data_IF_002044296315
#
_entry.id   IF_002044296315
#
_cell.length_a   1.000
_cell.length_b   1.000
_cell.length_c   1.000
_cell.angle_alpha   90.00
_cell.angle_beta   90.00
_cell.angle_gamma   90.00
#
_symmetry.space_group_name_H-M   'P 1'
#
loop_
_entity.id
_entity.type
_entity.pdbx_description
1 polymer ?
#
# COMPACT_ATOMS: atom_id res chain seq x y z
N UNK A 1 -58.36 49.03 -0.20
CA UNK A 1 -57.85 47.82 0.94
C UNK A 1 -56.89 46.66 0.30
N UNK A 2 -55.79 47.23 0.56
CA UNK A 2 -54.66 46.76 0.02
C UNK A 2 -53.82 46.00 1.02
N UNK A 3 -53.37 44.67 0.55
CA UNK A 3 -52.94 43.47 1.06
C UNK A 3 -51.42 43.40 1.38
N UNK A 4 -51.85 44.04 2.86
CA UNK A 4 -50.13 44.36 3.24
C UNK A 4 -49.54 42.97 3.90
N UNK A 5 -50.41 41.84 3.88
CA UNK A 5 -49.45 40.46 4.49
C UNK A 5 -48.86 39.83 3.07
N UNK A 6 -48.74 40.25 1.74
CA UNK A 6 -47.87 39.28 0.64
C UNK A 6 -46.36 40.17 0.64
N UNK A 7 -46.45 41.84 0.99
CA UNK A 7 -45.28 42.51 1.31
C UNK A 7 -44.24 41.65 2.29
N UNK A 8 -44.78 41.47 3.42
CA UNK A 8 -44.11 41.02 4.88
C UNK A 8 -43.62 39.50 4.74
N UNK A 9 -44.08 38.51 3.78
CA UNK A 9 -43.93 37.38 2.96
C UNK A 9 -42.77 37.36 2.28
N UNK A 10 -42.88 37.94 1.37
CA UNK A 10 -41.65 38.14 0.78
C UNK A 10 -40.19 38.78 0.96
N UNK A 11 -40.20 39.40 2.11
CA UNK A 11 -38.99 40.25 3.17
C UNK A 11 -38.24 39.03 3.83
N UNK A 12 -39.54 38.03 4.36
CA UNK A 12 -39.22 37.00 5.14
C UNK A 12 -38.39 36.01 4.57
N UNK A 13 -38.88 35.49 3.09
CA UNK A 13 -38.33 34.55 2.26
C UNK A 13 -37.06 34.60 1.98
N UNK A 14 -36.74 36.69 1.49
CA UNK A 14 -35.61 36.78 0.96
C UNK A 14 -34.63 36.85 2.05
N UNK A 15 -34.83 37.44 3.24
CA UNK A 15 -33.98 36.88 4.88
C UNK A 15 -33.73 35.71 4.71
N UNK A 16 -34.34 34.66 4.57
CA UNK A 16 -34.45 33.52 4.42
C UNK A 16 -33.33 32.74 3.87
N UNK A 17 -33.38 33.16 2.45
CA UNK A 17 -32.77 33.31 1.45
C UNK A 17 -31.22 33.34 1.49
N UNK A 18 -31.32 34.81 2.20
CA UNK A 18 -29.72 35.54 2.46
C UNK A 18 -29.13 35.11 3.35
N UNK A 19 -29.93 34.32 4.48
CA UNK A 19 -29.19 33.12 5.48
C UNK A 19 -28.92 31.58 5.04
N UNK A 20 -29.51 31.50 3.74
CA UNK A 20 -28.98 30.20 3.40
C UNK A 20 -27.52 30.14 2.10
N UNK A 21 -27.36 31.50 2.10
CA UNK A 21 -25.94 31.32 1.63
C UNK A 21 -24.52 31.25 2.79
N UNK A 22 -24.93 29.56 2.42
CA UNK A 22 -24.09 28.77 3.06
C UNK A 22 -22.80 29.72 3.33
N UNK A 23 -21.81 29.30 4.54
CA UNK A 23 -20.69 29.85 4.80
C UNK A 23 -19.72 28.69 4.14
N UNK A 24 -19.33 28.84 2.88
CA UNK A 24 -18.44 27.37 2.39
C UNK A 24 -17.12 28.27 2.80
N UNK A 25 -17.28 27.11 4.08
CA UNK A 25 -15.88 27.21 5.01
C UNK A 25 -15.11 26.13 3.83
N UNK A 26 -14.07 27.25 2.79
CA UNK A 26 -12.96 26.56 2.15
C UNK A 26 -13.07 26.89 0.78
N UNK A 27 -12.08 26.40 0.25
CA UNK A 27 -11.97 27.21 -2.08
C UNK A 27 -12.84 26.03 -2.49
N UNK A 28 -13.70 26.91 -3.37
CA UNK A 28 -14.27 26.61 -4.60
C UNK A 28 -14.18 25.07 -5.33
N UNK A 29 -14.86 24.60 -5.63
CA UNK A 29 -15.02 23.10 -6.51
C UNK A 29 -14.30 23.33 -7.66
N UNK A 30 -14.10 24.59 -8.15
CA UNK A 30 -13.21 24.99 -9.56
C UNK A 30 -11.82 24.95 -8.88
N UNK A 31 -11.86 25.53 -8.59
CA UNK A 31 -10.06 25.98 -7.49
C UNK A 31 -9.82 24.31 -6.73
N UNK A 32 -10.34 23.30 -6.87
CA UNK A 32 -9.97 22.38 -6.28
C UNK A 32 -9.58 21.33 -7.19
N UNK A 33 -10.56 21.39 -8.77
CA UNK A 33 -10.20 20.86 -9.73
C UNK A 33 -8.94 20.98 -10.23
N UNK A 34 -9.08 22.46 -10.52
CA UNK A 34 -7.63 22.91 -11.04
C UNK A 34 -6.16 22.70 -10.17
N UNK A 35 -6.26 22.90 -8.97
CA UNK A 35 -5.17 22.01 -7.79
C UNK A 35 -5.16 20.66 -8.16
N UNK A 36 -5.88 19.87 -8.73
CA UNK A 36 -5.56 18.45 -8.90
C UNK A 36 -5.06 18.04 -9.61
N UNK A 37 -5.50 18.77 -11.39
CA UNK A 37 -5.07 18.69 -12.66
C UNK A 37 -3.82 19.37 -12.55
N UNK A 38 -3.26 20.38 -12.14
CA UNK A 38 -1.90 21.05 -11.66
C UNK A 38 -1.02 19.96 -11.17
N UNK A 39 -1.59 19.86 -10.13
CA UNK A 39 -0.82 18.16 -9.57
C UNK A 39 -0.89 17.38 -10.42
N UNK A 40 -1.46 16.55 -11.17
CA UNK A 40 -1.09 15.78 -11.92
C UNK A 40 -0.53 15.96 -13.03
N UNK A 41 -0.47 17.50 -13.75
CA UNK A 41 0.54 17.58 -14.27
C UNK A 41 2.03 17.79 -14.05
N UNK A 42 2.35 18.34 -12.69
CA UNK A 42 3.61 18.59 -12.37
C UNK A 42 4.24 17.29 -11.88
N UNK A 43 3.61 16.30 -11.38
CA UNK A 43 4.23 14.98 -10.97
C UNK A 43 4.16 14.07 -12.04
N UNK A 44 3.33 14.16 -12.99
CA UNK A 44 3.27 13.18 -14.26
C UNK A 44 3.14 13.66 -15.19
N UNK A 45 3.31 12.82 -16.58
CA UNK A 45 3.23 12.89 -18.13
C UNK A 45 2.28 14.29 -18.33
N UNK A 46 2.70 15.58 -18.76
CA UNK A 46 1.43 16.48 -19.76
C UNK A 46 0.37 14.95 -19.90
N UNK A 47 -0.69 15.63 -20.04
CA UNK A 47 -1.82 14.72 -20.77
C UNK A 47 -2.37 12.96 -20.18
N UNK A 48 -2.07 12.40 -19.68
CA UNK A 48 -1.53 11.14 -18.66
C UNK A 48 -2.76 10.82 -18.13
N UNK A 49 -4.15 12.31 -17.30
CA UNK A 49 -4.98 11.63 -16.46
C UNK A 49 -5.89 12.85 -16.96
N UNK A 50 -6.78 12.39 -17.44
CA UNK A 50 -8.16 13.79 -17.59
C UNK A 50 -8.93 13.32 -16.38
N UNK A 51 -9.76 14.20 -15.97
CA UNK A 51 -10.48 14.25 -14.89
C UNK A 51 -11.84 14.24 -15.27
N UNK A 52 -12.53 13.07 -15.56
CA UNK A 52 -13.91 13.07 -16.21
C UNK A 52 -15.23 13.46 -15.13
N UNK A 53 -15.24 13.38 -13.73
CA UNK A 53 -16.07 13.54 -13.21
C UNK A 53 -15.28 14.14 -11.70
N UNK A 54 -15.38 15.57 -10.88
CA UNK A 54 -15.38 15.57 -10.12
C UNK A 54 -15.99 15.99 -8.98
N UNK A 55 -16.33 16.40 -7.76
CA UNK A 55 -16.89 16.34 -7.05
C UNK A 55 -16.46 16.75 -5.55
N UNK A 56 -16.64 18.46 -4.72
CA UNK A 56 -16.26 18.52 -3.45
C UNK A 56 -16.88 18.07 -2.70
N UNK A 57 -16.56 17.18 -1.59
CA UNK A 57 -17.40 16.25 -0.62
C UNK A 57 -17.64 16.68 0.97
N UNK A 58 -16.42 17.75 1.13
CA UNK A 58 -16.92 18.62 2.40
C UNK A 58 -15.77 19.58 2.68
N UNK A 59 -15.37 20.14 3.59
CA UNK A 59 -14.30 20.55 4.23
C UNK A 59 -14.16 20.57 5.82
N UNK A 60 -13.15 20.61 6.75
CA UNK A 60 -12.92 19.96 8.00
C UNK A 60 -11.70 21.44 8.27
N UNK A 61 -11.57 22.22 9.42
CA UNK A 61 -10.60 22.51 10.22
C UNK A 61 -9.33 22.08 10.07
N UNK A 62 -8.16 22.31 10.26
CA UNK A 62 -6.94 21.87 11.19
C UNK A 62 -6.40 23.13 11.33
N UNK A 63 -5.40 22.87 12.60
CA UNK A 63 -4.33 23.24 13.19
C UNK A 63 -3.14 22.88 13.66
N UNK A 64 -2.18 23.04 12.61
CA UNK A 64 -0.59 22.24 13.09
C UNK A 64 -0.10 23.71 14.18
N UNK A 65 0.12 22.86 15.48
CA UNK A 65 0.52 23.75 16.53
C UNK A 65 2.08 23.34 16.32
N UNK A 66 3.23 22.60 15.39
CA UNK A 66 4.01 22.95 15.27
C UNK A 66 4.96 23.96 14.33
N UNK A 67 3.98 23.93 13.21
CA UNK A 67 4.76 25.34 12.26
C UNK A 67 3.76 26.21 12.86
N UNK A 68 2.68 26.57 13.25
CA UNK A 68 2.03 27.68 13.99
C UNK A 68 0.71 28.09 11.99
N UNK A 69 0.47 26.59 11.75
CA UNK A 69 -0.33 26.68 10.39
C UNK A 69 -1.71 26.88 11.25
N UNK A 70 -2.74 27.34 10.38
CA UNK A 70 -4.35 27.00 10.54
C UNK A 70 -4.79 27.15 9.27
N UNK A 71 -5.75 26.24 9.00
CA UNK A 71 -6.56 26.06 7.72
C UNK A 71 -7.77 25.41 7.43
N UNK A 72 -8.27 24.84 5.97
CA UNK A 72 -9.09 24.04 5.76
C UNK A 72 -8.38 22.64 5.10
N UNK A 73 -9.14 21.33 5.25
CA UNK A 73 -8.96 20.29 4.65
C UNK A 73 -10.57 20.24 3.67
N UNK A 74 -9.84 20.78 2.04
CA UNK A 74 -10.93 20.31 1.27
C UNK A 74 -11.05 19.18 1.25
N UNK A 75 -12.11 18.53 1.19
CA UNK A 75 -12.19 16.91 0.10
C UNK A 75 -13.05 17.04 -1.18
N UNK A 76 -12.75 15.70 -1.63
CA UNK A 76 -13.03 15.59 -2.79
C UNK A 76 -13.20 14.06 -3.53
N UNK A 77 -14.27 13.82 -4.14
CA UNK A 77 -14.07 12.71 -5.37
C UNK A 77 -13.97 13.15 -6.48
N UNK A 78 -13.06 12.39 -7.01
CA UNK A 78 -12.94 12.33 -8.96
C UNK A 78 -12.47 11.05 -9.41
N UNK A 79 -13.30 11.03 -10.69
CA UNK A 79 -12.82 9.89 -11.56
C UNK A 79 -12.01 10.45 -13.01
N UNK A 80 -10.35 9.66 -12.64
CA UNK A 80 -8.95 9.89 -13.24
C UNK A 80 -9.26 8.91 -14.31
N UNK A 81 -9.41 9.62 -15.72
CA UNK A 81 -9.23 8.82 -17.02
C UNK A 81 -8.02 7.72 -17.24
N UNK A 82 -7.15 7.16 -17.62
CA UNK A 82 -5.59 7.00 -17.99
C UNK A 82 -5.73 7.43 -19.78
N UNK A 83 -5.60 8.46 -19.89
CA UNK A 83 -5.23 9.16 -21.93
C UNK A 83 -4.35 7.93 -22.38
N UNK A 84 -3.40 7.37 -21.74
CA UNK A 84 -2.31 6.91 -22.40
C UNK A 84 -1.99 5.49 -20.96
N UNK A 85 -1.49 4.15 -21.78
CA UNK A 85 -0.88 3.12 -21.58
C UNK A 85 -0.16 3.00 -20.17
N UNK A 86 -0.65 2.68 -18.99
CA UNK A 86 0.53 3.69 -18.22
C UNK A 86 0.39 2.40 -16.89
N UNK A 87 1.33 1.75 -16.18
CA UNK A 87 2.05 0.93 -14.78
C UNK A 87 1.83 1.67 -13.76
N UNK A 88 0.67 2.11 -13.35
CA UNK A 88 1.07 2.03 -11.68
C UNK A 88 2.08 1.43 -10.32
N UNK A 89 2.28 0.75 -10.91
CA UNK A 89 2.50 -0.88 -10.56
C UNK A 89 4.17 -0.71 -10.29
N UNK A 90 4.97 -0.20 -11.00
CA UNK A 90 6.34 -0.07 -11.45
C UNK A 90 7.09 1.13 -10.34
N UNK A 91 8.10 -0.34 -9.30
CA UNK A 91 8.94 0.43 -8.65
C UNK A 91 9.82 1.57 -8.70
N UNK A 92 10.26 1.72 -9.73
CA UNK A 92 10.92 2.38 -10.61
C UNK A 92 9.94 3.43 -11.60
N UNK A 93 9.78 4.77 -10.80
CA UNK A 93 9.18 5.67 -11.70
C UNK A 93 7.91 6.20 -10.68
N UNK A 94 6.89 6.93 -11.21
CA UNK A 94 6.02 7.39 -10.42
C UNK A 94 4.69 6.47 -10.90
N UNK A 95 4.35 5.60 -9.46
CA UNK A 95 3.65 5.00 -8.95
C UNK A 95 2.29 5.10 -8.15
N UNK A 96 1.99 4.25 -7.54
CA UNK A 96 0.89 4.39 -6.45
C UNK A 96 0.75 5.06 -5.36
N UNK A 97 1.56 5.06 -4.74
CA UNK A 97 1.70 6.42 -3.69
C UNK A 97 2.27 7.46 -4.46
N UNK A 98 3.04 7.81 -5.77
CA UNK A 98 3.47 8.92 -6.02
C UNK A 98 2.14 9.71 -6.18
N UNK A 99 0.95 8.87 -6.67
CA UNK A 99 -0.84 8.93 -6.79
C UNK A 99 -1.10 9.64 -6.37
N UNK A 100 -0.81 8.70 -4.95
CA UNK A 100 -1.15 9.10 -4.10
C UNK A 100 -1.14 10.25 -2.86
N UNK A 101 0.09 10.59 -3.33
CA UNK A 101 0.85 12.20 -2.65
C UNK A 101 0.38 13.05 -3.83
N UNK A 102 0.18 12.96 -4.97
CA UNK A 102 -0.26 14.09 -6.04
C UNK A 102 -1.48 14.58 -5.58
N UNK A 103 -2.03 13.52 -5.41
CA UNK A 103 -4.09 13.72 -4.89
C UNK A 103 -4.54 14.20 -3.67
N UNK A 104 -3.21 13.73 -3.22
CA UNK A 104 -3.59 13.94 -1.59
C UNK A 104 -4.45 12.97 -0.75
N UNK A 105 -4.60 11.55 -1.21
CA UNK A 105 -5.46 10.75 -1.13
C UNK A 105 -4.61 9.61 -0.53
N UNK A 106 -4.95 8.54 -0.07
CA UNK A 106 -4.08 7.48 0.81
C UNK A 106 -4.23 6.54 -0.17
N UNK A 107 -3.43 5.37 -0.10
CA UNK A 107 -3.48 3.99 -1.68
C UNK A 107 -4.69 3.75 -1.50
N UNK A 108 -5.62 3.43 -0.08
CA UNK A 108 -6.84 2.80 0.10
C UNK A 108 -7.87 4.22 -1.04
N UNK A 109 -7.55 4.71 -0.66
CA UNK A 109 -8.87 5.97 -1.79
C UNK A 109 -8.41 5.80 -2.99
N UNK A 110 -7.96 4.99 -3.71
CA UNK A 110 -7.64 4.73 -5.02
C UNK A 110 -8.01 3.81 -5.38
N UNK A 111 -9.27 3.56 -6.01
CA UNK A 111 -10.02 2.25 -6.82
C UNK A 111 -9.75 2.27 -8.40
N UNK A 112 -9.71 0.96 -8.94
CA UNK A 112 -9.68 0.62 -10.26
C UNK A 112 -8.56 0.60 -10.68
N UNK A 113 -7.64 0.51 -9.89
CA UNK A 113 -6.24 0.25 -10.10
C UNK A 113 -5.65 -1.56 -10.32
N UNK A 114 -4.95 -1.66 -11.44
CA UNK A 114 -4.61 -3.03 -11.97
C UNK A 114 -2.99 -3.24 -11.79
N UNK A 115 -2.83 -4.48 -11.35
CA UNK A 115 -1.13 -4.40 -11.10
C UNK A 115 -0.46 -5.05 -12.09
N UNK A 116 -1.15 -5.38 -13.28
CA UNK A 116 -0.78 -5.89 -14.47
C UNK A 116 -0.44 -4.34 -15.13
N UNK A 117 -0.45 -3.59 -14.90
CA UNK A 117 -0.57 -1.99 -15.30
C UNK A 117 -1.89 -1.71 -15.97
N UNK A 118 -2.59 -0.31 -16.07
CA UNK A 118 -3.63 0.11 -16.50
C UNK A 118 -3.20 0.22 -18.19
N UNK A 119 -4.49 0.16 -18.58
CA UNK A 119 -4.39 0.49 -20.34
C UNK A 119 -5.55 2.52 -20.25
N UNK A 120 -5.08 2.47 -22.12
CA UNK A 120 -5.76 3.70 -22.04
C UNK A 120 -7.20 3.64 -22.01
N UNK A 121 -8.50 4.66 -21.63
CA UNK A 121 -9.63 4.51 -21.11
C UNK A 121 -9.83 3.71 -19.51
N UNK A 122 -8.92 3.30 -19.28
CA UNK A 122 -9.07 3.01 -17.44
C UNK A 122 -9.63 3.69 -16.54
N UNK A 123 -10.51 3.91 -15.89
CA UNK A 123 -10.55 4.93 -15.25
C UNK A 123 -10.26 4.69 -13.48
N UNK A 124 -9.78 5.54 -12.76
CA UNK A 124 -9.05 5.16 -11.56
C UNK A 124 -10.29 6.57 -10.29
N UNK A 125 -10.84 5.79 -9.97
CA UNK A 125 -12.12 6.79 -9.03
C UNK A 125 -10.69 6.77 -7.28
N UNK A 126 -10.97 8.17 -7.01
CA UNK A 126 -10.40 8.96 -6.09
C UNK A 126 -11.05 9.89 -5.14
N UNK A 127 -10.28 9.44 -3.32
CA UNK A 127 -11.22 10.03 -2.77
C UNK A 127 -9.99 11.33 -2.18
N UNK A 128 -9.57 12.00 -2.34
CA UNK A 128 -8.83 12.97 -1.43
C UNK A 128 -8.99 14.05 -1.38
N UNK A 129 -7.65 14.86 -0.33
CA UNK A 129 -8.11 15.77 0.33
C UNK A 129 -7.00 16.83 -0.16
N UNK A 130 -6.71 18.10 -0.34
CA UNK A 130 -6.25 19.63 -0.30
C UNK A 130 -5.99 20.03 0.68
N UNK A 131 -4.85 20.80 1.18
CA UNK A 131 -4.77 21.67 2.85
C UNK A 131 -5.30 22.84 2.12
N UNK A 132 -5.87 24.05 2.89
CA UNK A 132 -6.13 24.95 2.32
C UNK A 132 -5.60 26.08 3.82
N UNK A 133 -5.20 27.63 3.24
CA UNK A 133 -5.22 28.50 4.42
C UNK A 133 -6.02 29.80 3.47
N UNK A 134 -6.61 30.30 4.15
CA UNK A 134 -6.91 31.75 3.72
C UNK A 134 -5.78 32.66 3.82
N UNK A 135 -5.24 33.42 2.47
CA UNK A 135 -4.59 34.56 2.64
C UNK A 135 -5.07 35.95 3.34
N UNK A 136 -4.29 37.08 3.13
CA UNK A 136 -4.45 38.38 3.66
C UNK A 136 -5.78 38.97 2.60
N UNK A 137 -6.00 38.46 1.66
CA UNK A 137 -7.24 39.18 0.90
C UNK A 137 -8.58 38.34 1.11
N UNK A 138 -8.48 37.17 1.75
CA UNK A 138 -9.59 36.25 1.97
C UNK A 138 -9.70 35.08 1.16
N UNK A 139 -8.99 35.19 -0.24
CA UNK A 139 -8.67 33.77 -1.21
C UNK A 139 -7.76 33.08 -0.21
N UNK A 140 -8.56 31.33 -0.89
CA UNK A 140 -7.52 30.04 -0.63
C UNK A 140 -6.62 30.03 -0.92
N UNK A 141 -5.25 29.73 -0.08
CA UNK A 141 -4.23 29.12 -0.95
C UNK A 141 -3.95 27.66 -0.85
N UNK A 142 -3.34 26.61 -1.30
CA UNK A 142 -3.17 25.54 -1.56
C UNK A 142 -1.57 25.44 -0.44
N UNK A 143 -2.02 24.49 0.29
CA UNK A 143 -1.03 24.13 1.39
C UNK A 143 -0.43 22.70 0.51
N UNK A 144 0.94 23.20 -0.82
CA UNK A 144 1.44 21.56 -0.94
C UNK A 144 1.59 20.48 -0.14
N UNK A 145 2.69 21.17 0.87
CA UNK A 145 3.70 20.02 1.38
C UNK A 145 2.56 19.09 2.77
N UNK A 146 1.55 19.57 2.71
CA UNK A 146 0.79 18.74 3.97
C UNK A 146 -0.33 17.65 3.44
N UNK A 147 -0.84 17.90 2.22
CA UNK A 147 -1.69 16.90 1.90
C UNK A 147 -1.55 15.19 1.46
N UNK A 148 -0.49 14.90 1.91
CA UNK A 148 -0.27 13.59 1.88
C UNK A 148 1.40 13.16 2.85
N UNK A 149 1.29 12.12 3.66
CA UNK A 149 2.71 11.87 3.99
C UNK A 149 3.48 11.58 3.09
N UNK A 150 4.57 12.73 3.62
CA UNK A 150 5.96 12.70 2.30
C UNK A 150 6.43 11.49 1.75
N UNK A 151 6.93 10.96 0.46
CA UNK A 151 7.31 10.09 -0.61
C UNK A 151 8.58 9.93 0.15
N UNK A 152 9.40 8.68 0.11
CA UNK A 152 10.32 8.26 0.67
C UNK A 152 11.67 8.92 -0.49
N UNK A 153 12.68 9.75 0.14
CA UNK A 153 13.75 10.99 -0.38
C UNK A 153 13.60 9.88 -2.25
N UNK A 154 13.51 10.98 -3.54
CA UNK A 154 13.91 11.06 -4.83
C UNK A 154 15.29 11.10 -5.00
N UNK A 155 15.22 9.29 -5.53
CA UNK A 155 16.39 8.97 -5.91
C UNK A 155 16.33 8.85 -7.50
N UNK A 156 16.84 10.20 -8.37
CA UNK A 156 16.91 10.21 -9.41
C UNK A 156 17.33 8.85 -10.24
N UNK A 157 16.06 8.60 -11.69
CA UNK A 157 16.79 6.91 -11.76
C UNK A 157 17.69 7.70 -12.54
N UNK A 158 19.01 7.13 -12.28
CA UNK A 158 19.96 6.53 -13.28
C UNK A 158 19.34 5.88 -14.64
N UNK A 159 19.78 6.59 -15.67
CA UNK A 159 19.44 5.97 -17.07
C UNK A 159 19.48 4.84 -17.84
N UNK A 160 20.06 3.82 -16.55
CA UNK A 160 20.60 2.44 -17.25
C UNK A 160 19.55 1.63 -16.10
N UNK A 161 18.74 1.50 -15.73
CA UNK A 161 17.84 1.04 -14.75
C UNK A 161 16.58 0.09 -15.28
N UNK A 162 16.58 -0.84 -16.29
CA UNK A 162 15.28 -1.41 -16.92
C UNK A 162 14.89 -1.62 -15.10
N UNK A 163 13.86 -0.96 -14.90
CA UNK A 163 12.53 -0.69 -13.77
C UNK A 163 11.69 -2.34 -13.43
N UNK A 164 12.75 -2.83 -12.51
CA UNK A 164 12.19 -4.32 -11.91
C UNK A 164 10.78 -4.81 -12.23
N UNK A 165 10.02 -5.39 -12.29
CA UNK A 165 9.03 -5.91 -12.10
C UNK A 165 8.87 -6.90 -10.55
N UNK A 166 8.08 -6.79 -9.81
CA UNK A 166 8.22 -7.87 -8.71
C UNK A 166 8.90 -9.18 -8.90
N UNK A 167 8.69 -9.75 -10.30
CA UNK A 167 10.22 -10.62 -10.20
C UNK A 167 11.31 -10.52 -10.46
N UNK A 168 11.80 -9.35 -10.98
CA UNK A 168 12.74 -8.98 -10.77
C UNK A 168 13.59 -8.29 -10.18
N UNK A 169 13.13 -7.84 -9.01
CA UNK A 169 13.70 -7.52 -7.74
C UNK A 169 13.88 -8.76 -6.91
N UNK A 170 12.48 -9.86 -6.81
CA UNK A 170 12.88 -11.01 -6.08
C UNK A 170 13.84 -11.40 -6.97
N UNK A 171 14.18 -11.46 -8.48
CA UNK A 171 15.47 -12.18 -8.86
C UNK A 171 16.60 -11.22 -8.46
N UNK A 172 16.97 -10.18 -8.46
CA UNK A 172 18.30 -9.52 -7.98
C UNK A 172 17.93 -10.17 -6.23
N UNK A 173 17.24 -9.36 -5.45
CA UNK A 173 17.24 -9.99 -4.13
C UNK A 173 17.76 -11.65 -3.99
N UNK A 174 17.38 -12.69 -4.65
CA UNK A 174 17.72 -14.09 -4.45
C UNK A 174 19.72 -14.12 -5.20
N UNK A 175 20.06 -12.99 -6.33
CA UNK A 175 21.44 -12.98 -6.38
C UNK A 175 22.48 -12.45 -5.55
N UNK A 176 21.58 -11.69 -5.03
CA UNK A 176 22.83 -11.18 -3.01
C UNK A 176 22.50 -12.28 -2.41
N UNK A 177 21.49 -13.03 -2.02
CA UNK A 177 21.44 -14.23 -1.38
C UNK A 177 22.65 -15.56 -2.12
N UNK A 178 22.96 -15.26 -3.07
CA UNK A 178 23.85 -16.34 -4.01
C UNK A 178 25.16 -15.71 -3.24
N UNK A 179 25.51 -14.54 -3.51
CA UNK A 179 26.77 -13.64 -3.16
C UNK A 179 27.27 -13.91 -1.79
N UNK A 180 26.41 -14.22 -0.97
CA UNK A 180 26.15 -14.10 0.90
C UNK A 180 27.38 -14.88 1.27
N UNK A 181 28.10 -15.27 0.82
CA UNK A 181 29.55 -16.14 1.42
C UNK A 181 30.36 -15.03 0.94
N UNK A 182 30.23 -14.09 0.58
CA UNK A 182 31.47 -12.96 0.32
C UNK A 182 31.47 -11.84 1.48
N UNK A 183 30.44 -12.25 2.51
CA UNK A 183 30.07 -11.01 2.72
C UNK A 183 30.66 -11.60 4.37
N UNK A 184 31.25 -10.91 5.05
CA UNK A 184 32.25 -11.09 6.70
C UNK A 184 30.81 -11.49 7.86
N UNK A 185 30.89 -12.81 8.33
CA UNK A 185 30.09 -13.30 9.48
C UNK A 185 30.17 -11.83 10.75
N UNK A 186 28.52 -11.99 10.65
CA UNK A 186 28.23 -10.96 11.87
C UNK A 186 28.26 -9.68 11.07
N UNK A 187 28.45 -9.14 10.03
CA UNK A 187 28.30 -7.99 10.11
C UNK A 187 26.99 -7.62 9.49
N UNK A 188 26.48 -5.91 9.53
CA UNK A 188 25.03 -5.85 9.02
C UNK A 188 24.63 -5.92 7.67
N UNK A 189 25.17 -5.94 6.70
CA UNK A 189 25.04 -6.77 5.72
C UNK A 189 24.62 -8.56 5.85
N UNK A 190 25.52 -9.48 6.63
CA UNK A 190 25.07 -10.71 7.02
C UNK A 190 23.19 -10.41 7.44
N UNK A 191 23.37 -9.32 8.65
CA UNK A 191 22.11 -9.71 9.26
C UNK A 191 20.91 -8.89 7.99
N UNK A 192 21.14 -8.04 7.44
CA UNK A 192 20.20 -7.72 5.88
C UNK A 192 20.23 -9.16 5.33
N UNK A 193 21.03 -9.85 4.63
CA UNK A 193 20.68 -11.06 3.86
C UNK A 193 20.06 -12.38 4.56
N UNK A 194 20.29 -12.40 6.14
CA UNK A 194 19.41 -13.29 6.88
C UNK A 194 17.76 -12.98 6.85
N UNK A 195 17.90 -11.63 6.71
CA UNK A 195 16.14 -11.13 7.29
C UNK A 195 15.52 -10.91 5.83
N UNK A 196 16.64 -11.21 4.84
CA UNK A 196 15.93 -11.06 3.31
C UNK A 196 16.07 -12.72 2.99
N UNK A 197 16.82 -13.21 3.38
CA UNK A 197 16.45 -15.19 2.76
C UNK A 197 15.02 -15.19 3.71
N UNK A 198 14.62 -14.70 4.85
CA UNK A 198 13.20 -15.31 6.05
C UNK A 198 12.40 -14.53 4.51
N UNK A 199 12.13 -13.54 4.48
CA UNK A 199 11.36 -12.81 3.61
C UNK A 199 11.27 -13.12 2.42
N UNK A 200 12.08 -14.05 1.19
CA UNK A 200 12.26 -15.12 0.58
C UNK A 200 11.46 -15.80 0.51
N UNK A 201 12.33 -16.78 1.29
CA UNK A 201 11.42 -18.35 1.86
C UNK A 201 9.50 -18.13 2.37
N UNK A 202 9.36 -16.93 3.06
CA UNK A 202 7.81 -16.38 3.01
C UNK A 202 7.16 -15.92 1.68
N UNK A 203 7.53 -15.90 0.88
CA UNK A 203 7.26 -15.05 -0.91
C UNK A 203 7.06 -16.66 -1.18
N UNK A 204 7.66 -17.45 -1.08
CA UNK A 204 7.85 -18.66 -2.01
C UNK A 204 7.05 -19.60 -1.50
N UNK A 205 7.18 -20.03 -0.28
CA UNK A 205 5.74 -20.52 0.45
C UNK A 205 4.46 -19.94 0.07
N UNK A 206 4.27 -18.99 -0.37
CA UNK A 206 3.35 -17.83 -0.18
C UNK A 206 2.55 -18.42 -1.68
N UNK A 207 3.91 -18.28 -2.70
CA UNK A 207 3.34 -18.98 -4.41
C UNK A 207 3.04 -20.33 -4.10
N UNK A 208 3.68 -21.05 -3.56
CA UNK A 208 3.23 -22.66 -3.45
C UNK A 208 1.85 -22.78 -3.32
N UNK A 209 1.35 -22.04 -2.00
CA UNK A 209 0.22 -22.09 -1.77
C UNK A 209 -0.67 -21.39 -2.88
N UNK A 210 -0.57 -20.17 -3.57
CA UNK A 210 -1.07 -19.70 -4.71
C UNK A 210 -1.54 -20.78 -5.94
N UNK A 211 -0.45 -21.79 -6.10
CA UNK A 211 0.26 -22.83 -7.59
C UNK A 211 -0.95 -23.57 -6.65
N UNK A 212 -1.64 -23.83 -5.08
CA UNK A 212 -2.08 -25.45 -5.26
C UNK A 212 -0.86 -26.48 -4.57
N UNK A 213 -0.13 -26.20 -4.36
CA UNK A 213 1.22 -26.97 -3.99
C UNK A 213 1.04 -27.42 -2.45
N UNK A 214 1.19 -28.79 -2.14
CA UNK A 214 1.39 -29.05 -0.75
C UNK A 214 2.63 -28.54 -0.09
N UNK A 215 2.05 -27.87 1.12
CA UNK A 215 3.60 -27.44 1.61
C UNK A 215 4.08 -28.38 2.80
N UNK A 216 4.89 -28.10 2.80
CA UNK A 216 5.70 -28.67 4.37
C UNK A 216 7.00 -28.11 4.93
N UNK A 217 6.49 -27.63 6.04
CA UNK A 217 7.37 -27.65 7.11
C UNK A 217 8.34 -28.28 7.70
N UNK A 218 9.84 -27.72 7.02
CA UNK A 218 11.13 -28.58 7.39
C UNK A 218 12.02 -27.78 8.36
N UNK A 219 12.99 -27.26 7.84
CA UNK A 219 13.92 -27.25 9.35
C UNK A 219 14.86 -25.75 8.80
N UNK A 220 15.49 -25.47 9.42
CA UNK A 220 16.79 -24.85 8.96
C UNK A 220 17.50 -25.35 7.87
N UNK A 221 18.09 -25.14 6.86
CA UNK A 221 19.47 -25.10 5.94
C UNK A 221 20.62 -24.78 6.42
N UNK A 222 21.76 -25.74 6.57
CA UNK A 222 21.74 -26.85 6.24
C UNK A 222 21.35 -28.00 7.24
N UNK A 223 20.43 -28.91 7.50
CA UNK A 223 19.77 -29.62 8.86
C UNK A 223 18.73 -30.48 8.01
N UNK A 224 19.03 -31.43 9.14
CA UNK A 224 18.34 -32.88 8.89
C UNK A 224 16.84 -32.82 8.39
N UNK A 225 15.93 -31.84 8.73
CA UNK A 225 14.22 -31.52 8.60
C UNK A 225 14.45 -31.14 7.01
N UNK A 226 15.45 -29.84 6.93
CA UNK A 226 15.79 -29.42 5.15
C UNK A 226 15.88 -30.93 4.33
N UNK A 227 16.84 -31.33 4.84
CA UNK A 227 17.29 -32.60 3.81
C UNK A 227 16.35 -33.70 3.39
N UNK A 228 15.27 -33.88 4.68
CA UNK A 228 14.33 -34.78 4.63
C UNK A 228 13.39 -34.13 3.66
N UNK A 229 12.86 -33.17 3.88
CA UNK A 229 11.58 -31.92 2.96
C UNK A 229 12.45 -32.51 1.75
N UNK A 230 13.53 -31.26 1.32
CA UNK A 230 14.12 -31.64 -0.13
C UNK A 230 13.88 -32.98 -0.57
N UNK A 231 14.43 -34.06 -0.05
CA UNK A 231 14.23 -35.37 -0.68
C UNK A 231 12.70 -36.05 -0.64
N UNK A 232 11.78 -35.28 0.05
CA UNK A 232 10.61 -36.24 -0.10
C UNK A 232 9.56 -35.17 -0.87
N UNK A 233 10.09 -33.84 -1.09
CA UNK A 233 9.23 -33.06 -2.63
C UNK A 233 10.20 -33.72 -3.77
N UNK A 234 11.44 -34.17 -3.91
CA UNK A 234 11.38 -34.83 -5.00
C UNK A 234 10.96 -36.28 -5.23
N UNK A 235 10.84 -37.34 -4.10
CA UNK A 235 10.11 -38.36 -4.42
C UNK A 235 8.86 -38.53 -4.81
N UNK A 236 7.93 -36.90 -4.33
CA UNK A 236 6.72 -36.34 -4.06
C UNK A 236 6.46 -36.45 -6.09
N UNK A 237 6.86 -35.50 -6.42
CA UNK A 237 7.21 -34.93 -7.55
C UNK A 237 7.79 -36.19 -9.06
N UNK A 238 8.07 -37.00 -8.61
CA UNK A 238 8.52 -38.28 -9.27
C UNK A 238 6.90 -39.52 -9.75
N UNK A 239 5.94 -38.74 -8.63
CA UNK A 239 4.52 -39.19 -8.32
C UNK A 239 3.29 -38.46 -8.91
N UNK A 240 3.70 -37.28 -9.36
CA UNK A 240 2.84 -36.34 -9.60
C UNK A 240 2.19 -35.76 -8.94
N UNK A 241 3.10 -35.90 -7.66
CA UNK A 241 2.36 -34.65 -6.43
C UNK A 241 3.56 -33.62 -6.18
N UNK A 242 2.84 -32.45 -6.38
CA UNK A 242 4.23 -31.10 -6.14
C UNK A 242 3.85 -30.66 -4.61
N UNK A 243 5.05 -30.94 -4.23
CA UNK A 243 5.38 -30.51 -3.00
C UNK A 243 6.61 -29.88 -2.75
N UNK A 244 6.36 -28.89 -1.59
CA UNK A 244 6.66 -27.64 -1.42
C UNK A 244 7.37 -27.81 -0.33
N UNK A 245 9.26 -27.89 -0.36
CA UNK A 245 9.49 -28.19 1.24
C UNK A 245 10.02 -26.68 1.84
N UNK A 246 9.30 -26.08 3.11
CA UNK A 246 9.26 -24.76 3.28
C UNK A 246 10.35 -24.62 4.45
N UNK A 247 11.29 -23.89 4.27
CA UNK A 247 12.62 -24.17 5.29
C UNK A 247 12.18 -23.34 6.45
N UNK A 248 12.00 -23.43 8.21
CA UNK A 248 12.09 -22.86 8.71
C UNK A 248 12.71 -22.48 9.93
N UNK A 249 12.66 -22.53 11.20
CA UNK A 249 13.52 -21.80 12.43
C UNK A 249 13.14 -23.76 12.85
N UNK A 250 12.39 -24.37 12.42
CA UNK A 250 12.27 -26.10 13.37
C UNK A 250 11.10 -25.92 13.92
N UNK A 251 10.80 -26.99 14.62
CA UNK A 251 9.29 -27.56 15.10
C UNK A 251 8.65 -26.63 15.60
N UNK A 252 9.12 -25.64 16.22
CA UNK A 252 7.86 -24.58 17.14
C UNK A 252 6.90 -23.63 15.76
N UNK A 253 8.33 -23.15 14.75
CA UNK A 253 7.55 -22.30 13.97
C UNK A 253 6.96 -22.91 13.25
N UNK A 254 6.88 -24.11 12.67
CA UNK A 254 6.62 -25.48 12.05
C UNK A 254 4.93 -25.38 12.44
N UNK A 255 4.81 -25.47 13.60
CA UNK A 255 3.63 -25.84 14.58
C UNK A 255 2.60 -24.30 14.40
N UNK A 256 3.49 -23.23 14.78
CA UNK A 256 3.14 -22.51 15.05
C UNK A 256 1.74 -21.87 13.66
N UNK A 257 3.19 -22.14 12.46
CA UNK A 257 2.29 -21.84 10.82
C UNK A 257 1.83 -23.30 10.94
N UNK A 258 1.43 -24.11 11.24
CA UNK A 258 0.16 -25.13 11.14
C UNK A 258 -1.40 -24.73 11.31
N UNK A 259 -1.11 -24.17 12.73
CA UNK A 259 -2.19 -23.64 13.50
C UNK A 259 -2.63 -21.86 12.78
N UNK A 260 -1.74 -21.46 12.16
CA UNK A 260 -2.40 -20.29 11.55
C UNK A 260 -2.70 -20.65 10.07
N UNK A 261 -2.36 -22.11 9.37
CA UNK A 261 -3.22 -22.89 8.62
C UNK A 261 -2.14 -21.54 7.29
N UNK A 262 -0.65 -22.22 7.39
CA UNK A 262 0.26 -21.43 6.53
C UNK A 262 0.72 -22.37 6.12
N UNK A 263 0.83 -23.38 6.71
CA UNK A 263 1.38 -25.05 6.17
C UNK A 263 0.27 -25.95 5.93
N UNK A 264 0.30 -27.22 5.03
CA UNK A 264 -0.62 -28.09 5.07
C UNK A 264 -0.04 -29.38 6.13
N UNK A 265 1.73 -29.45 6.36
CA UNK A 265 2.38 -30.48 7.23
C UNK A 265 3.58 -29.82 7.77
N UNK A 266 4.14 -30.02 8.61
CA UNK A 266 5.37 -29.59 9.18
C UNK A 266 6.16 -30.55 9.60
N UNK A 267 7.44 -30.92 9.83
CA UNK A 267 7.83 -31.74 10.87
C UNK A 267 8.14 -31.20 12.26
N UNK A 268 7.73 -32.32 13.31
CA UNK A 268 7.92 -31.10 14.48
C UNK A 268 8.19 -32.27 15.68
N UNK A 269 9.57 -31.90 16.15
CA UNK A 269 9.73 -33.26 17.62
C UNK A 269 8.43 -33.40 18.24
N UNK A 270 8.17 -34.98 18.96
CA UNK A 270 7.06 -35.36 19.37
C UNK A 270 6.84 -34.81 20.78
N UNK A 271 7.55 -34.05 21.21
CA UNK A 271 7.20 -33.11 22.46
C UNK A 271 6.99 -31.77 22.37
N UNK A 272 7.65 -31.20 21.09
CA UNK A 272 6.60 -30.49 20.54
C UNK A 272 5.26 -30.45 20.05
N UNK A 273 4.86 -31.67 19.16
CA UNK A 273 3.74 -31.96 18.88
C UNK A 273 2.54 -32.55 20.13
N UNK A 274 3.32 -32.83 20.91
CA UNK A 274 2.28 -33.08 22.23
C UNK A 274 1.71 -31.95 22.94
N UNK A 275 2.67 -30.66 23.08
CA UNK A 275 2.23 -29.32 23.20
C UNK A 275 1.37 -28.75 22.46
N UNK A 276 1.41 -28.93 21.33
CA UNK A 276 0.88 -28.54 20.19
C UNK A 276 -0.75 -28.85 20.45
N UNK A 277 -0.72 -30.41 20.39
CA UNK A 277 -1.80 -31.17 20.69
C UNK A 277 -2.98 -30.91 22.02
N UNK A 278 -2.01 -30.52 23.09
CA UNK A 278 -2.72 -29.84 24.60
C UNK A 278 -3.29 -28.05 24.36
N UNK A 279 -2.79 -27.66 23.20
CA UNK A 279 -2.80 -26.31 23.45
C UNK A 279 -2.65 -25.23 24.03
N UNK A 280 -1.10 -25.68 24.17
CA UNK A 280 -0.10 -24.44 25.39
C UNK A 280 1.23 -24.36 24.58
N UNK A 281 0.65 -23.36 23.80
CA UNK A 281 1.82 -22.44 23.10
C UNK A 281 1.89 -21.17 23.04
N UNK A 282 2.00 -20.56 24.08
CA UNK A 282 1.79 -19.40 24.73
C UNK A 282 3.68 -19.32 25.05
N UNK A 283 4.51 -18.38 24.33
CA UNK A 283 5.69 -17.93 24.21
C UNK A 283 6.58 -18.96 26.03
N UNK A 284 5.88 -19.19 26.98
CA UNK A 284 6.52 -19.56 28.23
C UNK A 284 6.37 -21.20 28.18
N UNK A 285 5.56 -21.96 27.52
CA UNK A 285 5.87 -23.35 27.66
C UNK A 285 6.91 -24.15 27.01
N UNK A 286 7.52 -23.88 26.09
CA UNK A 286 8.94 -24.52 25.89
C UNK A 286 10.04 -24.95 26.95
N UNK A 287 10.21 -25.76 27.12
CA UNK A 287 11.28 -26.17 28.17
C UNK A 287 12.32 -25.48 27.50
N UNK A 288 13.13 -24.42 28.00
CA UNK A 288 14.60 -24.24 27.71
C UNK A 288 15.44 -24.42 27.42
N UNK A 289 16.05 -24.75 26.77
CA UNK A 289 17.38 -25.52 26.79
C UNK A 289 18.30 -25.56 27.49
#
# INVERSE_FOLDING_TARGET
MVNTRHFHFGYLLLALLLLLGGCERGPQPDQLREELQERLDRNFQEDLFAIKNFKRTGSAPFRDLENDISGVYAYYDADLELEQDYSLSRWQGLNLGTLAYAIGATEAGIEGFRARGNVEGDVLKVHGRFAFQQDDSGGWKSLARMSAPAPAQEQKPGRDSQGGSPQSVLREARALLADAENFKAGSEETLIIEELATAIGRIDLSQARLKGDITLGSGVAPGTYYSFGVALSKYAAQRGIELFSAASEGSVANASRLQASKLDFGLVQSDVAQLLYRGLISEGYYPNR
#
